data_IF_047582481054
#
_entry.id   IF_047582481054
#
_cell.length_a   1.000
_cell.length_b   1.000
_cell.length_c   1.000
_cell.angle_alpha   90.00
_cell.angle_beta   90.00
_cell.angle_gamma   90.00
#
_symmetry.space_group_name_H-M   'P 1'
#
loop_
_entity.id
_entity.type
_entity.pdbx_description
1 polymer ?
#
# COMPACT_ATOMS: atom_id res chain seq x y z
N UNK A 1 5.79 27.63 -0.84
CA UNK A 1 6.08 26.59 -1.69
C UNK A 1 5.72 26.83 -3.06
N UNK A 2 6.55 25.83 -3.55
CA UNK A 2 7.03 25.92 -5.39
C UNK A 2 5.92 25.15 -5.73
N UNK A 3 4.46 25.71 -6.30
CA UNK A 3 3.79 24.52 -6.94
C UNK A 3 4.09 23.26 -7.21
N UNK A 4 3.46 22.38 -7.45
CA UNK A 4 3.67 20.75 -7.99
C UNK A 4 4.22 21.09 -9.49
N UNK A 5 3.81 21.76 -9.96
CA UNK A 5 4.13 22.19 -11.17
C UNK A 5 5.49 22.51 -11.84
N UNK A 6 6.50 22.87 -10.66
CA UNK A 6 7.68 23.57 -10.70
C UNK A 6 8.69 22.47 -9.79
N UNK A 7 8.07 21.67 -9.39
CA UNK A 7 8.76 20.47 -8.66
C UNK A 7 9.12 19.18 -9.82
N UNK A 8 10.25 18.73 -9.87
CA UNK A 8 10.76 18.43 -11.35
C UNK A 8 10.88 16.83 -10.61
N UNK A 9 10.68 16.37 -9.24
CA UNK A 9 10.02 14.70 -9.04
C UNK A 9 8.84 14.30 -9.74
N UNK A 10 7.15 15.59 -9.30
CA UNK A 10 6.31 15.52 -9.29
C UNK A 10 6.10 15.71 -10.42
N UNK A 11 6.61 16.40 -11.45
CA UNK A 11 6.33 16.47 -12.96
C UNK A 11 6.78 15.38 -13.51
N UNK A 12 7.74 14.30 -13.17
CA UNK A 12 8.10 13.61 -13.89
C UNK A 12 7.33 12.61 -13.56
N UNK A 13 6.50 12.24 -12.60
CA UNK A 13 5.65 11.31 -12.12
C UNK A 13 4.41 11.56 -12.47
N UNK A 14 3.51 12.42 -12.67
CA UNK A 14 2.55 12.79 -13.38
C UNK A 14 2.78 12.41 -15.15
N UNK A 15 4.00 13.31 -15.64
CA UNK A 15 3.88 12.81 -17.18
C UNK A 15 4.02 11.25 -17.34
N UNK A 16 4.83 10.52 -16.53
CA UNK A 16 4.86 9.47 -16.91
C UNK A 16 3.47 8.60 -16.31
N UNK A 17 2.31 9.13 -15.71
CA UNK A 17 0.92 8.67 -15.24
C UNK A 17 0.34 8.57 -16.57
N UNK A 18 0.60 10.26 -17.18
CA UNK A 18 -0.62 10.80 -18.41
C UNK A 18 0.44 10.42 -19.58
N UNK A 19 1.20 10.05 -19.84
CA UNK A 19 1.93 9.43 -20.97
C UNK A 19 1.35 7.91 -21.83
N UNK A 20 0.45 7.39 -21.53
CA UNK A 20 -0.20 5.87 -21.21
C UNK A 20 -0.30 5.21 -22.75
N UNK A 21 0.87 5.70 -23.64
CA UNK A 21 0.75 4.74 -24.97
C UNK A 21 1.65 4.40 -25.14
N UNK A 22 2.38 3.44 -24.11
CA UNK A 22 2.99 1.86 -24.79
C UNK A 22 3.38 1.46 -22.99
N UNK A 23 2.25 0.66 -22.73
CA UNK A 23 2.23 -0.59 -21.54
C UNK A 23 2.84 -1.73 -21.93
N UNK A 24 4.61 -1.81 -21.69
CA UNK A 24 5.04 -2.71 -21.28
C UNK A 24 5.41 -2.84 -19.37
N UNK A 25 5.80 -3.58 -18.94
CA UNK A 25 6.44 -4.46 -17.65
C UNK A 25 7.21 -3.00 -16.76
N UNK A 26 7.75 -2.26 -18.30
CA UNK A 26 8.81 -1.26 -17.50
C UNK A 26 8.22 -0.36 -17.61
N UNK A 27 7.14 -0.14 -17.98
CA UNK A 27 6.45 1.60 -17.46
C UNK A 27 5.47 1.21 -16.25
N UNK A 28 5.02 0.02 -15.83
CA UNK A 28 4.68 0.32 -14.20
C UNK A 28 6.06 0.40 -13.16
N UNK A 29 6.85 -0.52 -13.31
CA UNK A 29 8.04 -0.04 -12.92
C UNK A 29 8.04 1.47 -12.84
N UNK A 30 8.54 1.75 -14.16
CA UNK A 30 8.95 3.15 -13.73
C UNK A 30 7.99 4.35 -13.25
N UNK A 31 6.27 4.16 -13.65
CA UNK A 31 5.44 4.69 -12.74
C UNK A 31 5.34 4.71 -11.36
N UNK A 32 6.11 3.51 -10.49
CA UNK A 32 6.22 3.05 -9.09
C UNK A 32 7.60 3.76 -8.59
N UNK A 33 8.24 4.13 -9.64
CA UNK A 33 10.17 4.78 -9.40
C UNK A 33 9.67 6.13 -9.25
N UNK A 34 9.01 6.78 -10.26
CA UNK A 34 8.66 8.00 -10.17
C UNK A 34 7.65 8.65 -9.24
N UNK A 35 6.92 7.74 -8.47
CA UNK A 35 5.88 7.71 -7.33
C UNK A 35 6.84 7.86 -6.21
N UNK A 36 7.68 6.51 -6.02
CA UNK A 36 9.02 6.89 -5.05
C UNK A 36 9.25 7.45 -4.95
N UNK A 37 10.10 8.51 -5.83
CA UNK A 37 10.85 9.98 -5.81
C UNK A 37 10.01 10.76 -5.43
N UNK A 38 9.30 11.38 -6.40
CA UNK A 38 7.91 11.92 -5.74
C UNK A 38 7.68 12.63 -4.21
N UNK A 39 6.93 10.91 -3.49
CA UNK A 39 7.23 11.25 -2.32
C UNK A 39 8.32 11.05 -1.12
N UNK A 40 8.95 10.76 -1.77
CA UNK A 40 10.30 11.07 -1.26
C UNK A 40 11.11 12.26 -1.11
N UNK A 41 10.96 12.92 -1.83
CA UNK A 41 10.87 14.46 -2.34
C UNK A 41 9.97 14.97 -1.53
N UNK A 42 8.62 15.00 -1.34
CA UNK A 42 8.12 15.64 -0.67
C UNK A 42 8.23 14.88 0.80
N UNK A 43 8.20 14.02 1.63
CA UNK A 43 8.77 13.60 2.79
C UNK A 43 9.88 14.32 3.38
N UNK A 44 10.90 14.35 2.31
CA UNK A 44 11.87 15.09 2.95
C UNK A 44 12.03 16.56 3.45
N UNK A 45 10.89 16.92 2.34
CA UNK A 45 10.34 18.71 2.81
C UNK A 45 10.04 18.43 3.90
N UNK A 46 10.02 19.28 5.38
CA UNK A 46 9.63 19.34 6.16
C UNK A 46 7.87 19.46 6.38
N UNK A 47 7.01 18.23 6.18
CA UNK A 47 5.76 18.20 5.86
C UNK A 47 5.16 18.49 7.59
N UNK A 48 5.58 18.41 8.34
CA UNK A 48 5.23 18.75 9.53
C UNK A 48 4.79 20.09 9.31
N UNK A 49 5.29 21.13 9.21
CA UNK A 49 5.95 22.31 9.45
C UNK A 49 5.06 23.49 8.40
N UNK A 50 5.68 22.84 6.79
CA UNK A 50 4.65 23.55 5.95
C UNK A 50 3.15 23.42 6.08
N UNK A 51 2.86 25.14 5.16
CA UNK A 51 1.18 24.80 5.73
C UNK A 51 0.12 24.55 4.45
N UNK A 52 0.98 24.30 3.07
CA UNK A 52 0.32 23.46 1.49
C UNK A 52 0.98 22.49 0.99
N UNK A 53 1.10 21.30 2.66
CA UNK A 53 1.33 20.29 2.41
C UNK A 53 0.16 19.37 1.77
N UNK A 54 0.05 17.99 1.10
CA UNK A 54 -0.48 17.08 1.04
C UNK A 54 -1.42 16.95 1.99
N UNK A 55 -2.73 16.73 2.16
CA UNK A 55 -3.31 15.67 2.76
C UNK A 55 -2.80 14.67 3.59
N UNK A 56 -3.24 14.43 4.96
CA UNK A 56 -2.68 13.01 5.56
C UNK A 56 -3.56 11.69 4.39
N UNK A 57 -4.69 12.16 4.17
CA UNK A 57 -5.63 11.01 3.52
C UNK A 57 -5.07 10.97 1.71
N UNK A 58 -4.91 12.37 1.08
CA UNK A 58 -3.79 11.79 -0.14
C UNK A 58 -2.92 11.83 0.15
N UNK A 59 -1.69 11.96 0.77
CA UNK A 59 -0.45 11.38 1.16
C UNK A 59 -0.43 9.96 1.30
N UNK A 60 -1.41 9.28 2.25
CA UNK A 60 -1.64 7.83 2.47
C UNK A 60 -2.09 7.46 1.20
N UNK A 61 -2.64 7.37 0.54
CA UNK A 61 -3.45 7.13 -0.53
C UNK A 61 -2.07 6.92 -1.18
N UNK A 62 -1.57 7.86 -1.77
CA UNK A 62 -0.48 7.70 -2.74
C UNK A 62 0.89 6.44 -1.97
N UNK A 63 1.10 6.72 -0.82
CA UNK A 63 2.13 5.27 -0.10
C UNK A 63 1.24 4.29 -0.40
N UNK A 64 -0.19 3.86 0.23
CA UNK A 64 -0.93 2.76 -0.36
C UNK A 64 -0.37 2.23 -1.89
N UNK A 65 -0.92 3.47 -2.49
CA UNK A 65 -0.96 2.92 -4.25
C UNK A 65 0.57 2.62 -4.81
N UNK A 66 1.65 3.10 -4.16
CA UNK A 66 3.36 2.32 -3.85
C UNK A 66 3.45 1.21 -3.66
N UNK A 67 2.93 0.87 -2.50
CA UNK A 67 2.93 -0.30 -1.91
C UNK A 67 2.37 -1.43 -2.79
N UNK A 68 1.06 -0.67 -3.04
CA UNK A 68 0.27 -2.07 -4.09
C UNK A 68 1.30 -2.29 -5.48
N UNK A 69 2.06 -1.38 -6.33
CA UNK A 69 2.84 -1.38 -7.14
C UNK A 69 4.32 -1.96 -6.93
N UNK A 70 4.36 -2.40 -5.90
CA UNK A 70 5.83 -2.48 -4.89
C UNK A 70 5.27 -4.07 -4.71
N UNK A 71 4.46 -4.36 -4.24
CA UNK A 71 3.68 -5.78 -3.14
C UNK A 71 4.25 -6.96 -4.22
N UNK A 72 4.71 -6.82 -5.01
CA UNK A 72 4.60 -8.14 -5.90
C UNK A 72 5.85 -8.81 -5.59
N UNK A 73 5.32 -10.32 -5.38
CA UNK A 73 6.92 -11.53 -4.85
C UNK A 73 6.36 -12.44 -5.14
N UNK A 74 7.28 -13.59 -6.27
CA UNK A 74 7.54 -14.67 -6.59
C UNK A 74 6.03 -14.64 -7.86
N UNK A 75 5.86 -13.73 -8.05
CA UNK A 75 4.92 -13.61 -9.01
C UNK A 75 2.68 -13.72 -8.69
N UNK A 76 3.44 -13.32 -7.04
CA UNK A 76 2.24 -13.35 -6.06
C UNK A 76 2.25 -11.44 -6.08
N UNK A 77 0.83 -11.28 -5.97
CA UNK A 77 0.47 -9.47 -5.35
C UNK A 77 0.10 -9.44 -4.05
N UNK A 78 0.07 -9.26 -3.56
CA UNK A 78 -1.09 -8.37 -2.18
C UNK A 78 -1.62 -7.58 -1.76
N UNK A 79 -3.21 -7.46 -1.69
CA UNK A 79 -3.54 -6.01 -1.77
C UNK A 79 -4.98 -6.27 -1.24
N UNK A 80 -5.54 -5.17 -0.41
CA UNK A 80 -6.90 -5.27 0.16
C UNK A 80 -8.03 -5.16 -1.53
N UNK A 81 -8.76 -6.06 -1.02
CA UNK A 81 -10.22 -5.47 -2.03
C UNK A 81 -10.77 -4.28 -2.51
N UNK A 82 -10.42 -3.33 -1.47
CA UNK A 82 -10.87 -1.41 -2.32
C UNK A 82 -9.48 -1.20 -2.61
N UNK A 83 -8.06 -1.79 -2.61
CA UNK A 83 -7.22 -1.05 -3.13
C UNK A 83 -6.77 -1.99 -4.61
N UNK A 84 -7.24 -3.23 -4.53
CA UNK A 84 -7.16 -3.42 -6.01
C UNK A 84 -8.57 -3.33 -6.57
N UNK A 85 -9.83 -2.99 -6.42
CA UNK A 85 -10.82 -2.59 -7.08
C UNK A 85 -10.63 -1.19 -8.04
N UNK A 86 -9.94 -0.35 -6.67
CA UNK A 86 -9.82 0.42 -7.11
C UNK A 86 -8.57 0.80 -8.37
N UNK A 87 -7.40 0.22 -8.03
CA UNK A 87 -6.48 0.08 -9.26
C UNK A 87 -7.05 -0.45 -10.56
N UNK A 88 -8.06 -1.90 -10.46
CA UNK A 88 -8.78 -2.11 -11.64
C UNK A 88 -9.15 -1.01 -12.12
N UNK A 89 -10.05 -0.36 -11.79
CA UNK A 89 -11.11 1.02 -12.23
C UNK A 89 -10.00 1.31 -12.96
N UNK A 90 -8.87 1.47 -12.86
CA UNK A 90 -8.03 3.01 -13.42
C UNK A 90 -6.89 1.88 -14.62
N UNK A 91 -7.10 0.11 -14.82
CA UNK A 91 -6.68 -0.17 -16.16
C UNK A 91 -7.46 -0.47 -17.76
N UNK A 92 -6.54 0.29 -17.99
CA UNK A 92 -7.61 0.02 -19.31
C UNK A 92 -7.27 -1.22 -20.21
N UNK A 93 -8.13 -1.98 -21.25
CA UNK A 93 -8.61 -3.29 -21.01
C UNK A 93 -7.26 -3.94 -21.52
N UNK A 94 -6.50 -3.37 -22.33
CA UNK A 94 -5.53 -3.54 -23.08
C UNK A 94 -3.90 -3.61 -22.30
N UNK A 95 -4.16 -3.16 -20.97
CA UNK A 95 -3.08 -3.00 -19.64
C UNK A 95 -2.85 -3.82 -18.64
N UNK A 96 -4.23 -4.78 -18.35
CA UNK A 96 -4.14 -6.21 -17.96
C UNK A 96 -3.74 -7.34 -18.49
N UNK A 97 -3.46 -7.04 -19.59
CA UNK A 97 -2.22 -7.97 -20.47
C UNK A 97 -0.85 -8.25 -20.08
N UNK A 98 -0.56 -7.15 -20.08
CA UNK A 98 1.04 -6.84 -20.03
C UNK A 98 1.45 -6.13 -18.36
N UNK A 99 0.67 -7.19 -17.56
CA UNK A 99 0.87 -6.68 -16.51
C UNK A 99 2.22 -7.89 -15.46
N UNK A 100 2.88 -8.25 -16.45
CA UNK A 100 4.05 -9.06 -16.52
C UNK A 100 5.45 -7.97 -15.22
N UNK A 101 5.10 -8.05 -13.98
CA UNK A 101 5.90 -7.34 -12.74
C UNK A 101 7.43 -8.11 -13.31
N UNK A 102 8.57 -7.62 -14.04
CA UNK A 102 9.39 -8.37 -14.38
C UNK A 102 10.30 -8.50 -12.97
N UNK A 103 10.06 -10.37 -12.90
CA UNK A 103 10.79 -11.00 -11.56
C UNK A 103 12.59 -10.64 -11.73
N UNK A 104 12.49 -10.06 -10.41
CA UNK A 104 14.03 -9.16 -9.85
C UNK A 104 14.51 -8.34 -9.69
N UNK A 105 13.67 -7.21 -9.59
CA UNK A 105 13.89 -5.84 -9.59
C UNK A 105 13.91 -5.72 -7.94
N UNK A 106 14.86 -5.33 -7.93
CA UNK A 106 15.17 -4.87 -6.57
C UNK A 106 14.33 -3.88 -6.19
N UNK A 107 13.11 -3.77 -5.05
CA UNK A 107 12.58 -2.86 -4.80
C UNK A 107 12.64 -2.99 -3.14
N UNK A 108 13.83 -2.80 -2.46
CA UNK A 108 14.14 -2.99 -1.38
C UNK A 108 13.95 -1.54 -0.50
N UNK A 109 14.68 -0.59 -1.35
CA UNK A 109 15.07 0.87 -1.18
C UNK A 109 13.07 1.57 -1.08
N UNK A 110 12.68 1.18 -1.86
CA UNK A 110 11.02 1.61 -1.93
C UNK A 110 10.41 0.97 -0.32
N UNK A 111 10.61 -0.35 -0.19
CA UNK A 111 10.13 -0.94 0.81
C UNK A 111 10.65 -0.23 2.06
N UNK A 112 11.82 -0.16 2.12
CA UNK A 112 12.56 0.74 3.30
C UNK A 112 11.75 1.65 4.15
N UNK A 113 11.51 2.77 2.34
CA UNK A 113 10.71 4.16 2.52
C UNK A 113 9.41 4.27 2.90
N UNK A 114 8.52 2.86 2.41
CA UNK A 114 7.52 3.01 3.00
C UNK A 114 7.63 2.63 4.70
N UNK A 115 8.49 1.39 5.19
CA UNK A 115 8.25 1.24 6.34
C UNK A 115 8.76 2.08 7.38
N UNK A 116 9.65 3.32 6.90
CA UNK A 116 9.77 4.41 7.30
C UNK A 116 9.09 5.38 8.02
N UNK A 117 7.83 5.71 6.47
CA UNK A 117 6.64 6.75 6.73
C UNK A 117 5.77 6.18 7.22
N UNK A 118 5.57 4.67 7.58
CA UNK A 118 4.20 4.32 8.37
C UNK A 118 4.94 3.94 9.83
N UNK A 119 6.35 3.51 10.05
CA UNK A 119 6.58 3.59 11.54
C UNK A 119 6.82 5.56 12.31
N UNK A 120 7.04 6.19 11.36
CA UNK A 120 6.70 7.49 11.71
C UNK A 120 5.76 8.10 12.01
N UNK A 121 4.89 7.85 11.22
CA UNK A 121 3.39 8.04 11.28
C UNK A 121 2.48 7.50 12.29
N UNK A 122 2.74 6.50 12.40
CA UNK A 122 2.20 5.88 13.72
C UNK A 122 2.93 5.98 15.33
N UNK A 123 4.20 6.30 15.10
CA UNK A 123 5.27 6.13 16.64
C UNK A 123 4.67 8.16 17.08
N UNK A 124 4.76 8.88 15.89
CA UNK A 124 4.87 10.38 16.46
C UNK A 124 3.82 10.64 16.49
N UNK A 125 2.59 10.72 17.32
CA UNK A 125 1.43 10.79 17.60
C UNK A 125 1.25 12.36 17.57
N UNK A 126 1.72 13.17 18.37
CA UNK A 126 1.45 14.54 18.27
C UNK A 126 1.89 15.12 17.16
N UNK A 127 2.96 14.42 16.09
CA UNK A 127 2.85 14.97 14.76
C UNK A 127 1.85 15.15 13.70
N UNK A 128 1.36 13.19 13.80
CA UNK A 128 0.18 12.97 13.04
C UNK A 128 -1.13 13.61 13.58
N UNK A 129 -1.48 13.77 14.54
CA UNK A 129 -2.52 15.04 15.63
C UNK A 129 -2.26 16.27 14.75
N UNK A 130 -1.15 16.91 14.91
CA UNK A 130 -1.28 18.24 14.19
C UNK A 130 -1.48 18.28 13.01
N UNK A 131 -0.76 17.45 12.23
CA UNK A 131 -0.87 17.34 10.71
C UNK A 131 -2.42 16.99 10.34
N UNK A 132 -3.16 16.39 10.95
CA UNK A 132 -5.06 16.10 10.47
C UNK A 132 -5.15 17.39 10.90
N UNK A 133 -5.12 17.75 12.24
CA UNK A 133 -6.07 19.65 12.36
C UNK A 133 -5.68 20.39 11.57
N UNK A 134 -4.12 20.75 10.99
CA UNK A 134 -3.76 21.65 10.09
C UNK A 134 -4.13 21.08 8.64
N UNK A 135 -4.74 20.09 8.18
CA UNK A 135 -5.40 19.72 7.03
C UNK A 135 -6.97 20.08 7.31
N UNK A 136 -7.09 20.49 8.47
CA UNK A 136 -9.15 21.04 8.54
C UNK A 136 -9.41 19.76 8.44
N UNK A 137 -9.07 18.69 9.01
CA UNK A 137 -9.60 17.06 8.86
C UNK A 137 -10.00 17.14 11.22
N UNK A 138 -11.36 16.58 11.16
CA UNK A 138 -11.66 15.99 12.31
C UNK A 138 -10.92 14.93 12.67
N UNK A 139 -9.76 15.19 14.06
CA UNK A 139 -9.04 14.56 14.67
C UNK A 139 -9.90 13.07 15.53
N UNK A 140 -10.88 13.50 15.49
CA UNK A 140 -11.41 12.38 16.77
C UNK A 140 -12.09 11.22 15.77
N UNK A 141 -12.81 11.72 14.55
CA UNK A 141 -13.13 10.50 13.78
C UNK A 141 -11.97 10.14 12.72
N UNK A 142 -11.26 10.64 12.54
CA UNK A 142 -10.15 10.21 10.92
C UNK A 142 -9.08 9.73 11.56
N UNK A 143 -8.63 10.14 13.11
CA UNK A 143 -7.75 9.29 13.67
C UNK A 143 -7.75 7.75 13.92
N UNK A 144 -8.81 7.80 14.18
CA UNK A 144 -8.86 5.51 14.26
C UNK A 144 -8.84 5.02 12.82
N UNK A 145 -9.58 5.88 12.01
CA UNK A 145 -9.35 5.70 10.54
C UNK A 145 -8.20 5.63 9.66
N UNK A 146 -6.79 6.22 10.35
CA UNK A 146 -5.69 6.73 10.08
C UNK A 146 -5.00 5.61 10.25
N UNK A 147 -4.94 5.48 11.36
CA UNK A 147 -3.99 4.56 12.36
C UNK A 147 -4.35 2.92 11.89
N UNK A 148 -6.08 2.28 11.53
CA UNK A 148 -6.03 1.86 10.95
C UNK A 148 -5.33 0.78 9.45
N UNK A 149 -5.39 2.41 8.37
CA UNK A 149 -4.75 2.51 7.42
C UNK A 149 -3.14 2.12 7.05
N UNK A 150 -2.65 2.67 8.21
CA UNK A 150 -1.30 2.51 8.69
C UNK A 150 -0.96 0.84 9.15
N UNK A 151 -1.75 0.52 9.82
CA UNK A 151 -1.25 -1.38 10.57
C UNK A 151 -1.55 -2.21 8.86
N UNK A 152 -2.65 -2.18 8.27
CA UNK A 152 -3.29 -2.37 7.37
C UNK A 152 -1.37 -2.72 6.10
N UNK A 153 -0.99 -1.25 5.73
CA UNK A 153 -0.24 -1.05 4.89
C UNK A 153 1.20 -2.01 5.19
N UNK A 154 1.45 -1.67 6.92
CA UNK A 154 2.72 -2.59 7.39
C UNK A 154 2.60 -3.91 7.32
N UNK A 155 1.17 -4.59 7.34
CA UNK A 155 0.69 -5.98 7.53
C UNK A 155 0.98 -6.73 5.50
N UNK A 156 0.04 -5.56 4.99
CA UNK A 156 0.86 -6.25 3.71
C UNK A 156 2.24 -5.80 2.87
N UNK A 157 2.43 -4.78 3.63
CA UNK A 157 4.09 -4.64 3.62
C UNK A 157 4.93 -6.18 4.18
N UNK A 158 4.84 -6.40 5.46
CA UNK A 158 4.94 -7.92 5.59
C UNK A 158 5.04 -9.17 4.90
N UNK A 159 3.81 -9.30 4.34
CA UNK A 159 3.51 -9.84 3.36
C UNK A 159 4.53 -10.08 2.20
N UNK A 160 4.06 -8.70 1.73
CA UNK A 160 5.07 -8.69 0.31
C UNK A 160 6.74 -8.80 0.46
N UNK A 161 7.51 -8.52 1.78
CA UNK A 161 8.80 -8.19 2.25
C UNK A 161 9.33 -10.06 2.61
N UNK A 162 8.11 -10.39 4.12
CA UNK A 162 8.62 -11.23 4.86
C UNK A 162 9.58 -10.63 5.71
N UNK A 163 9.46 -9.08 5.94
CA UNK A 163 10.11 -8.53 7.10
C UNK A 163 9.19 -7.90 7.36
N UNK A 164 9.73 -6.44 9.03
CA UNK A 164 8.78 -5.86 9.67
C UNK A 164 7.57 -6.61 10.66
N UNK A 165 7.80 -7.54 10.79
CA UNK A 165 7.23 -8.64 11.71
C UNK A 165 7.13 -7.88 13.35
N UNK A 166 8.60 -7.63 13.48
CA UNK A 166 9.01 -7.27 14.75
C UNK A 166 7.85 -5.71 15.02
N UNK A 167 8.65 -4.95 14.41
CA UNK A 167 7.92 -3.51 13.89
C UNK A 167 6.21 -3.51 14.51
N UNK A 168 5.82 -4.43 13.69
CA UNK A 168 4.15 -4.84 13.70
C UNK A 168 3.86 -5.07 15.09
N UNK A 169 4.52 -6.49 15.55
CA UNK A 169 4.32 -6.47 16.66
C UNK A 169 4.73 -5.67 17.99
N UNK A 170 5.49 -4.86 17.61
CA UNK A 170 5.49 -3.38 18.74
C UNK A 170 4.88 -2.53 18.75
N UNK A 171 4.33 -2.27 17.46
CA UNK A 171 3.27 -1.15 17.78
C UNK A 171 2.10 -2.18 18.15
N UNK A 172 1.94 -3.21 17.82
CA UNK A 172 0.48 -3.43 18.33
C UNK A 172 0.56 -4.32 19.96
N UNK A 173 1.55 -3.50 20.43
CA UNK A 173 1.74 -3.84 22.12
C UNK A 173 1.65 -2.48 22.86
N UNK A 174 1.27 -1.16 21.91
CA UNK A 174 1.42 0.24 22.71
C UNK A 174 -0.03 0.70 22.53
N UNK A 175 -0.80 0.26 24.21
CA UNK A 175 -1.77 0.70 24.15
C UNK A 175 -2.71 1.93 23.14
N UNK A 176 -1.87 2.99 23.28
CA UNK A 176 -2.15 4.31 22.59
C UNK A 176 -2.64 4.04 20.78
N UNK A 177 -1.93 2.61 20.63
CA UNK A 177 -2.29 2.45 19.33
C UNK A 177 -3.45 1.56 19.19
N UNK A 178 -3.38 0.53 19.78
CA UNK A 178 -4.24 -0.71 19.44
C UNK A 178 -5.86 0.21 20.37
N UNK A 179 -6.07 0.92 20.81
CA UNK A 179 -6.91 2.03 21.27
C UNK A 179 -7.64 2.72 20.29
N UNK A 180 -6.78 2.70 19.22
CA UNK A 180 -7.61 3.42 17.78
C UNK A 180 -8.03 2.33 16.97
N UNK A 181 -7.86 1.29 17.19
CA UNK A 181 -8.23 0.12 15.94
C UNK A 181 -9.46 -0.65 16.45
N UNK A 182 -10.19 -1.18 15.50
CA UNK A 182 -11.56 -2.09 15.60
C UNK A 182 -11.12 -3.13 16.33
N UNK A 183 -11.85 -3.32 17.78
CA UNK A 183 -11.83 -4.06 18.73
C UNK A 183 -11.25 -5.81 17.95
N UNK A 184 -12.21 -6.27 16.94
CA UNK A 184 -12.18 -7.42 16.29
C UNK A 184 -10.58 -7.68 15.40
N UNK A 185 -10.79 -6.32 14.63
CA UNK A 185 -9.57 -6.42 13.76
C UNK A 185 -8.52 -6.62 15.10
N UNK A 186 -8.26 -6.16 15.94
CA UNK A 186 -6.73 -6.06 16.89
C UNK A 186 -6.99 -7.28 17.53
N UNK A 187 -8.13 -8.03 17.74
CA UNK A 187 -7.79 -9.19 18.55
C UNK A 187 -7.29 -10.03 17.89
N UNK A 188 -7.65 -10.50 16.27
CA UNK A 188 -7.22 -10.94 15.24
C UNK A 188 -5.37 -11.17 15.38
N UNK A 189 -5.36 -10.15 14.93
CA UNK A 189 -3.72 -9.83 15.29
C UNK A 189 -3.15 -10.30 16.51
N UNK A 190 -3.72 -9.90 17.69
CA UNK A 190 -2.90 -10.04 19.38
C UNK A 190 -2.73 -11.69 19.31
N UNK A 191 -3.82 -12.34 18.70
CA UNK A 191 -4.14 -13.85 18.75
C UNK A 191 -2.43 -14.12 17.80
N UNK A 192 -2.47 -13.93 16.45
CA UNK A 192 -1.37 -14.34 15.84
C UNK A 192 -0.09 -13.59 16.02
N UNK A 193 0.04 -12.78 17.53
CA UNK A 193 1.27 -11.90 17.51
C UNK A 193 2.55 -12.85 17.47
N UNK A 194 2.58 -14.15 17.51
CA UNK A 194 3.77 -14.97 17.57
C UNK A 194 4.45 -15.14 16.12
N UNK A 195 3.47 -15.20 15.45
CA UNK A 195 3.54 -15.63 13.69
C UNK A 195 2.19 -14.82 13.06
N UNK A 196 2.46 -13.83 12.65
CA UNK A 196 1.72 -12.79 12.05
C UNK A 196 1.82 -13.14 10.95
N UNK A 197 1.33 -14.25 10.08
CA UNK A 197 1.10 -15.10 8.85
C UNK A 197 -0.24 -14.06 8.02
N UNK A 198 0.49 -15.09 6.50
CA UNK A 198 -0.66 -14.86 5.71
C UNK A 198 -1.97 -15.04 6.30
N UNK A 199 -2.64 -16.44 7.38
CA UNK A 199 -4.13 -16.53 7.52
C UNK A 199 -4.51 -15.62 8.67
N UNK A 200 -3.84 -15.37 9.54
CA UNK A 200 -3.55 -13.90 10.67
C UNK A 200 -4.16 -13.03 9.68
N UNK A 201 -3.38 -12.34 8.88
CA UNK A 201 -3.59 -11.26 8.04
C UNK A 201 -5.06 -11.29 7.26
N UNK A 202 -5.25 -12.71 6.76
CA UNK A 202 -6.60 -12.39 6.06
C UNK A 202 -7.65 -12.74 6.43
N UNK A 203 -7.52 -13.24 8.06
CA UNK A 203 -8.41 -13.14 9.14
C UNK A 203 -8.71 -11.70 9.19
N UNK A 204 -7.20 -10.88 9.70
CA UNK A 204 -7.75 -9.49 10.41
C UNK A 204 -8.67 -8.54 9.33
N UNK A 205 -7.91 -8.75 8.20
CA UNK A 205 -8.83 -7.83 6.69
C UNK A 205 -10.33 -8.39 6.46
N UNK A 206 -10.65 -9.71 6.29
CA UNK A 206 -12.13 -9.74 6.49
C UNK A 206 -12.73 -9.62 7.70
N UNK A 207 -12.26 -9.44 8.65
CA UNK A 207 -13.10 -8.49 9.98
C UNK A 207 -13.66 -7.56 9.98
N UNK A 208 -13.05 -6.80 8.78
CA UNK A 208 -13.21 -5.09 8.42
C UNK A 208 -13.68 -5.06 7.48
N UNK A 209 -14.35 -5.98 6.72
CA UNK A 209 -15.06 -5.78 5.33
C UNK A 209 -13.93 -5.50 3.92
N UNK A 210 -13.19 -6.15 4.20
CA UNK A 210 -11.70 -5.56 3.34
C UNK A 210 -10.99 -6.24 3.27
N UNK A 211 -11.19 -7.46 2.70
CA UNK A 211 -10.25 -8.91 2.56
C UNK A 211 -9.55 -8.70 1.96
N UNK A 212 -8.18 -9.81 2.17
CA UNK A 212 -7.17 -10.09 1.63
C UNK A 212 -7.30 -10.33 0.77
N UNK A 213 -7.38 -9.68 -0.93
CA UNK A 213 -6.69 -10.22 -1.99
C UNK A 213 -5.21 -11.06 -2.45
N UNK A 214 -5.37 -11.78 -2.64
CA UNK A 214 -4.07 -12.65 -3.38
C UNK A 214 -4.01 -12.62 -4.61
N UNK A 215 -3.13 -11.74 -5.62
CA UNK A 215 -3.40 -11.87 -7.34
C UNK A 215 -2.15 -12.80 -7.32
N UNK A 216 -2.60 -13.23 -8.68
CA UNK A 216 -1.55 -14.35 -9.33
C UNK A 216 -1.19 -13.32 -10.86
N UNK A 217 -0.30 -13.37 -11.00
CA UNK A 217 0.36 -11.81 -12.21
C UNK A 217 0.94 -13.11 -13.65
N UNK A 218 1.46 -14.39 -13.13
CA UNK A 218 2.04 -15.29 -13.90
C UNK A 218 2.05 -16.22 -13.69
N UNK A 219 2.78 -17.45 -13.56
CA UNK A 219 3.43 -18.67 -13.76
C UNK A 219 4.16 -18.52 -12.46
N UNK A 220 3.56 -18.49 -11.08
CA UNK A 220 4.05 -18.76 -9.73
C UNK A 220 3.90 -20.20 -9.38
N UNK A 221 4.93 -21.27 -8.95
CA UNK A 221 4.55 -22.41 -8.25
C UNK A 221 3.86 -22.94 -7.63
N UNK A 222 3.31 -21.27 -6.64
CA UNK A 222 2.84 -21.72 -5.32
C UNK A 222 1.37 -21.63 -5.38
N UNK A 223 1.57 -22.85 -4.74
CA UNK A 223 -0.22 -22.95 -3.89
C UNK A 223 -0.20 -22.54 -2.63
N UNK A 224 -1.08 -21.60 -2.81
CA UNK A 224 -0.95 -21.17 -1.67
C UNK A 224 -2.68 -21.06 -0.98
N UNK A 225 -2.78 -21.42 0.09
CA UNK A 225 -3.83 -22.19 0.61
C UNK A 225 -4.04 -21.13 1.70
N UNK A 226 -5.32 -20.41 1.69
CA UNK A 226 -5.83 -19.02 2.40
C UNK A 226 -7.24 -18.88 2.51
N UNK A 227 -7.98 -19.66 3.61
CA UNK A 227 -9.59 -19.91 3.19
C UNK A 227 -10.28 -18.41 3.43
N UNK A 228 -9.46 -17.21 4.25
CA UNK A 228 -10.02 -16.02 4.46
C UNK A 228 -9.14 -14.61 3.56
N UNK A 229 -8.72 -15.48 2.37
CA UNK A 229 -8.57 -14.53 1.78
C UNK A 229 -9.35 -15.02 -0.09
N UNK A 230 -9.76 -13.93 -0.68
CA UNK A 230 -9.61 -13.93 -1.86
C UNK A 230 -8.78 -14.14 -3.31
N UNK A 231 -8.72 -14.96 -3.70
CA UNK A 231 -7.75 -15.29 -4.94
C UNK A 231 -8.36 -15.03 -6.39
N UNK A 232 -7.50 -13.97 -7.07
CA UNK A 232 -7.64 -14.04 -8.25
C UNK A 232 -6.00 -14.06 -9.37
N UNK A 233 -6.38 -15.15 -10.00
CA UNK A 233 -5.83 -15.32 -11.39
C UNK A 233 -5.88 -14.50 -12.70
N UNK A 234 -5.30 -13.32 -12.79
CA UNK A 234 -4.92 -12.62 -13.87
C UNK A 234 -4.57 -13.17 -15.06
N UNK A 235 -3.93 -14.37 -15.31
CA UNK A 235 -3.77 -15.36 -16.07
C UNK A 235 -4.75 -15.97 -16.98
N UNK A 236 -5.80 -16.24 -16.06
CA UNK A 236 -6.91 -16.83 -16.42
C UNK A 236 -8.17 -15.79 -16.99
N UNK A 237 -8.19 -14.71 -16.61
CA UNK A 237 -9.02 -13.57 -17.24
C UNK A 237 -8.62 -13.17 -18.19
N UNK A 238 -7.35 -13.09 -18.84
CA UNK A 238 -6.34 -12.65 -19.68
C UNK A 238 -7.06 -13.39 -21.09
N UNK A 239 -7.03 -14.65 -20.70
CA UNK A 239 -7.23 -15.82 -21.63
C UNK A 239 -8.95 -15.98 -22.47
N UNK A 240 -9.44 -15.48 -21.36
CA UNK A 240 -10.98 -15.50 -21.73
C UNK A 240 -11.22 -14.22 -22.79
N UNK A 241 -10.63 -13.03 -22.59
CA UNK A 241 -10.72 -11.90 -23.51
C UNK A 241 -10.14 -12.24 -24.60
N UNK A 242 -9.23 -13.01 -25.20
CA UNK A 242 -8.87 -13.16 -26.30
C UNK A 242 -9.70 -14.20 -27.02
N UNK A 243 -10.61 -15.06 -26.73
CA UNK A 243 -11.45 -15.81 -27.49
C UNK A 243 -12.65 -15.32 -27.48
N UNK A 244 -13.10 -14.03 -27.84
CA UNK A 244 -14.28 -13.30 -27.90
C UNK A 244 -14.02 -12.41 -29.23
#
# INVERSE_FOLDING_TARGET
MTRFEDNLPWKKFIHQWSSAQENDSSAELNRALSLYEALEYSYNVNWMKETDYLSPSCFMYLVERLLLLTSCRKGLMFATKSSLIEWLNYQDENSLANLSLTPGINMTNVHKFIARILQELINNQNGTINWIRKSNIDVKNYLPLFVLRLIVSLCLLHLSTRKYLEPLCTLLGKSHITSQLPLKFYDVLKKGRKVIDLKVIAEALKVIDNPLVIVKLGNSSSKVVCPDAVFVDLMVCRQKELIL
#
